data_IF_430956595795
#
_entry.id   IF_430956595795
#
_cell.length_a   1.000
_cell.length_b   1.000
_cell.length_c   1.000
_cell.angle_alpha   90.00
_cell.angle_beta   90.00
_cell.angle_gamma   90.00
#
_symmetry.space_group_name_H-M   'P 1'
#
loop_
_entity.id
_entity.type
_entity.pdbx_description
1 polymer ?
#
# COMPACT_ATOMS: atom_id res chain seq x y z
N UNK A 1 -7.75 -25.19 7.05
CA UNK A 1 -8.29 -23.89 7.97
C UNK A 1 -6.59 -23.90 8.17
N UNK A 2 -5.97 -22.19 8.40
CA UNK A 2 -4.98 -22.09 8.80
C UNK A 2 -5.06 -22.18 10.47
N UNK A 3 -3.81 -22.72 11.51
CA UNK A 3 -3.85 -22.04 12.74
C UNK A 3 -4.42 -20.55 13.21
N UNK A 4 -4.90 -20.37 14.01
CA UNK A 4 -5.61 -19.13 14.68
C UNK A 4 -4.48 -17.96 14.80
N UNK A 5 -3.32 -18.67 15.12
CA UNK A 5 -1.62 -18.20 15.35
C UNK A 5 -1.11 -17.42 14.49
N UNK A 6 -1.43 -17.99 13.05
CA UNK A 6 -1.13 -17.58 12.17
C UNK A 6 -1.57 -16.52 11.50
N UNK A 7 -3.13 -16.57 11.47
CA UNK A 7 -3.94 -15.06 11.30
C UNK A 7 -3.69 -14.12 12.74
N UNK A 8 -2.77 -14.57 13.96
CA UNK A 8 -2.59 -13.21 14.28
C UNK A 8 -1.21 -12.85 14.01
N UNK A 9 -0.09 -13.74 13.71
CA UNK A 9 0.79 -13.05 13.31
C UNK A 9 0.61 -12.09 12.05
N UNK A 10 0.12 -12.69 10.79
CA UNK A 10 -0.23 -12.06 9.68
C UNK A 10 -0.40 -10.74 9.82
N UNK A 11 -1.78 -10.39 10.82
CA UNK A 11 -2.29 -9.04 11.01
C UNK A 11 -1.73 -8.07 11.99
N UNK A 12 -1.02 -8.52 12.95
CA UNK A 12 0.56 -7.87 13.93
C UNK A 12 1.36 -7.43 12.50
N UNK A 13 1.55 -8.31 11.64
CA UNK A 13 2.50 -7.93 10.50
C UNK A 13 2.20 -6.98 9.60
N UNK A 14 1.33 -7.38 9.30
CA UNK A 14 0.53 -5.68 8.34
C UNK A 14 0.47 -4.46 9.29
N UNK A 15 0.11 -4.61 10.59
CA UNK A 15 -0.40 -3.41 11.64
C UNK A 15 0.63 -2.51 11.92
N UNK A 16 2.00 -3.36 12.12
CA UNK A 16 3.51 -3.14 12.16
C UNK A 16 4.07 -2.35 11.04
N UNK A 17 3.89 -3.31 10.11
CA UNK A 17 5.10 -2.51 8.57
C UNK A 17 4.06 -1.28 8.60
N UNK A 18 2.34 -0.89 8.45
CA UNK A 18 2.11 -0.14 8.29
C UNK A 18 2.13 0.67 9.01
N UNK A 19 2.08 1.00 10.23
CA UNK A 19 2.46 1.81 11.36
C UNK A 19 4.53 2.15 11.31
N UNK A 20 4.96 1.66 10.62
CA UNK A 20 6.58 1.48 10.93
C UNK A 20 6.84 3.02 10.21
N UNK A 21 5.92 3.69 9.20
CA UNK A 21 6.85 5.25 8.51
C UNK A 21 5.93 5.83 9.63
N UNK A 22 4.89 5.69 10.47
CA UNK A 22 4.36 6.99 11.58
C UNK A 22 5.07 7.20 12.62
N UNK A 23 5.94 5.38 12.65
CA UNK A 23 6.56 5.54 13.96
C UNK A 23 7.80 6.55 13.66
N UNK A 24 8.14 6.57 12.65
CA UNK A 24 9.43 7.35 12.25
C UNK A 24 9.40 9.11 12.51
N UNK A 25 7.84 9.17 13.08
CA UNK A 25 7.74 10.88 13.04
C UNK A 25 7.38 10.78 14.81
N UNK A 26 5.98 9.82 14.64
CA UNK A 26 5.46 10.18 16.09
C UNK A 26 5.73 9.37 17.59
N UNK A 27 6.44 9.83 18.32
CA UNK A 27 6.88 9.28 19.36
C UNK A 27 5.49 8.40 20.08
N UNK A 28 4.60 8.80 20.03
CA UNK A 28 3.44 7.84 20.34
C UNK A 28 3.57 6.42 20.24
N UNK A 29 3.55 6.37 18.72
CA UNK A 29 2.76 5.38 18.04
C UNK A 29 4.43 4.31 18.18
N UNK A 30 5.87 4.97 18.47
CA UNK A 30 7.16 4.29 19.07
C UNK A 30 6.97 3.77 20.02
N UNK A 31 6.39 4.27 21.06
CA UNK A 31 6.03 3.57 22.49
C UNK A 31 5.20 2.96 22.70
N UNK A 32 3.68 2.71 21.87
CA UNK A 32 2.90 1.45 21.86
C UNK A 32 3.12 0.43 20.27
N UNK A 33 4.54 0.40 20.18
CA UNK A 33 4.91 -0.82 19.22
C UNK A 33 4.04 -2.23 19.77
N UNK A 34 4.02 -2.37 21.09
CA UNK A 34 3.40 -4.05 21.64
C UNK A 34 2.08 -3.58 21.37
N UNK A 35 1.10 -2.74 21.87
CA UNK A 35 -0.09 -2.30 21.64
C UNK A 35 -0.39 -2.42 19.66
N UNK A 36 -0.10 -1.48 19.11
CA UNK A 36 -0.20 -1.94 17.93
C UNK A 36 0.27 -3.39 16.92
N UNK A 37 1.32 -4.11 17.57
CA UNK A 37 1.20 -5.46 17.36
C UNK A 37 0.23 -6.25 18.03
N UNK A 38 -0.20 -6.11 18.89
CA UNK A 38 -1.60 -6.60 19.66
C UNK A 38 -2.97 -6.55 18.70
N UNK A 39 -3.34 -5.48 18.81
CA UNK A 39 -4.27 -4.85 18.15
C UNK A 39 -4.39 -5.34 16.62
N UNK A 40 -3.06 -5.45 15.87
CA UNK A 40 -3.07 -6.19 14.73
C UNK A 40 -3.68 -7.45 14.67
N UNK A 41 -2.97 -8.11 15.73
CA UNK A 41 -3.16 -9.78 15.70
C UNK A 41 -4.72 -9.92 16.14
N UNK A 42 -5.25 -9.01 17.13
CA UNK A 42 -6.98 -9.22 17.87
C UNK A 42 -7.48 -9.16 16.19
N UNK A 43 -7.39 -7.90 15.26
CA UNK A 43 -8.07 -7.86 14.30
C UNK A 43 -7.71 -8.79 13.12
N UNK A 44 -6.88 -9.66 13.61
CA UNK A 44 -6.30 -10.57 12.15
C UNK A 44 -7.37 -12.13 12.41
N UNK A 45 -7.44 -12.41 13.54
CA UNK A 45 -8.12 -13.47 14.70
C UNK A 45 -9.59 -13.25 14.61
N UNK A 46 -9.98 -11.68 14.31
CA UNK A 46 -11.62 -11.92 14.63
C UNK A 46 -12.31 -12.73 14.00
N UNK A 47 -12.53 -13.11 12.54
CA UNK A 47 -13.16 -14.09 11.89
C UNK A 47 -13.34 -15.38 13.34
N UNK A 48 -12.06 -15.59 13.66
CA UNK A 48 -12.20 -16.97 14.70
C UNK A 48 -13.15 -17.00 15.97
N UNK A 49 -13.63 -15.78 16.24
CA UNK A 49 -14.49 -16.01 17.63
C UNK A 49 -15.59 -16.57 17.37
N UNK A 50 -16.34 -17.24 16.30
CA UNK A 50 -16.91 -18.29 15.98
C UNK A 50 -16.97 -19.31 16.67
N UNK A 51 -15.57 -20.13 16.95
CA UNK A 51 -15.11 -21.10 17.89
C UNK A 51 -14.99 -21.12 19.34
N UNK A 52 -15.51 -19.90 19.70
CA UNK A 52 -15.09 -19.14 21.27
C UNK A 52 -16.63 -18.99 21.93
N UNK A 53 -17.26 -18.43 20.99
CA UNK A 53 -18.57 -17.94 21.49
C UNK A 53 -19.75 -19.40 21.48
N UNK A 54 -20.29 -19.16 22.61
CA UNK A 54 -21.42 -20.80 22.84
C UNK A 54 -23.10 -19.82 22.00
N UNK A 55 -23.44 -20.65 20.88
CA UNK A 55 -24.51 -20.55 20.48
C UNK A 55 -24.86 -20.60 18.90
N UNK A 56 -26.09 -20.34 18.14
CA UNK A 56 -25.69 -20.55 16.60
C UNK A 56 -24.70 -20.10 15.96
N UNK A 57 -24.30 -20.62 15.65
CA UNK A 57 -22.47 -20.64 14.80
C UNK A 57 -22.88 -19.85 13.51
N UNK A 58 -24.29 -20.36 12.71
CA UNK A 58 -24.37 -19.91 11.69
C UNK A 58 -23.77 -18.51 11.14
N UNK A 59 -24.40 -17.29 11.29
CA UNK A 59 -23.71 -16.31 10.58
C UNK A 59 -22.17 -15.82 10.89
N UNK A 60 -21.79 -16.32 12.26
CA UNK A 60 -20.35 -15.45 12.17
C UNK A 60 -19.50 -16.83 11.40
N UNK A 61 -19.55 -18.51 11.38
CA UNK A 61 -18.86 -19.20 10.56
C UNK A 61 -19.68 -19.15 9.14
N UNK A 62 -20.83 -18.07 8.38
CA UNK A 62 -20.68 -17.79 7.31
C UNK A 62 -19.89 -16.74 6.85
N UNK A 63 -19.97 -15.71 7.90
CA UNK A 63 -18.73 -14.50 8.13
C UNK A 63 -17.33 -15.29 7.49
N UNK A 64 -17.05 -16.02 8.25
CA UNK A 64 -15.13 -16.24 8.63
C UNK A 64 -15.31 -17.22 7.11
N UNK A 65 -15.84 -17.68 6.48
CA UNK A 65 -16.17 -18.30 5.63
C UNK A 65 -15.97 -18.01 4.36
N UNK A 66 -16.41 -16.36 4.24
CA UNK A 66 -16.56 -15.24 3.58
C UNK A 66 -15.80 -14.93 2.81
N UNK A 67 -15.23 -14.14 1.76
CA UNK A 67 -13.78 -13.28 1.53
C UNK A 67 -14.31 -12.31 2.10
N UNK A 68 -15.29 -11.76 2.54
CA UNK A 68 -15.55 -10.44 3.88
C UNK A 68 -14.50 -10.68 4.80
N UNK A 69 -14.14 -12.21 5.58
CA UNK A 69 -12.98 -12.14 6.34
C UNK A 69 -11.58 -11.45 5.75
N UNK A 70 -11.17 -11.68 4.39
CA UNK A 70 -10.19 -11.24 4.22
C UNK A 70 -10.13 -9.40 4.48
N UNK A 71 -10.79 -8.91 4.64
CA UNK A 71 -10.67 -7.66 5.41
C UNK A 71 -9.74 -7.47 7.32
N UNK A 72 -9.65 -8.95 7.79
CA UNK A 72 -9.02 -9.08 8.63
C UNK A 72 -8.14 -9.78 8.65
N UNK A 73 -6.89 -9.08 7.87
CA UNK A 73 -5.78 -9.59 7.50
C UNK A 73 -5.65 -10.80 6.51
N UNK A 74 -6.33 -10.78 5.25
CA UNK A 74 -6.50 -12.12 4.61
C UNK A 74 -6.88 -13.69 5.23
N UNK A 75 -7.56 -13.18 6.11
CA UNK A 75 -8.12 -14.56 6.60
C UNK A 75 -8.79 -15.56 6.42
N UNK A 76 -9.78 -15.44 4.99
CA UNK A 76 -10.38 -15.90 4.12
C UNK A 76 -9.21 -16.53 3.17
N UNK A 77 -8.22 -15.80 2.64
CA UNK A 77 -7.41 -16.35 1.77
C UNK A 77 -6.41 -17.38 2.70
N UNK A 78 -5.91 -17.30 3.70
CA UNK A 78 -4.91 -17.88 4.51
C UNK A 78 -5.39 -19.40 4.77
N UNK A 79 -6.88 -19.38 4.95
CA UNK A 79 -7.43 -20.55 4.90
C UNK A 79 -8.04 -21.39 3.71
N UNK A 80 -7.07 -21.42 2.75
CA UNK A 80 -7.28 -21.71 1.25
C UNK A 80 -6.11 -22.68 0.88
N UNK A 81 -6.50 -24.32 0.08
CA UNK A 81 -5.77 -24.91 -0.18
C UNK A 81 -4.61 -24.24 -0.69
N UNK A 82 -4.17 -23.51 -0.87
CA UNK A 82 -2.83 -22.92 -1.34
C UNK A 82 -2.04 -22.99 0.13
N UNK A 83 -2.29 -22.06 1.05
CA UNK A 83 -1.66 -21.91 2.33
C UNK A 83 -2.09 -23.71 3.08
N UNK A 84 -2.72 -24.25 2.73
CA UNK A 84 -2.93 -25.22 3.97
C UNK A 84 -2.37 -26.19 3.68
N UNK A 85 -1.98 -26.29 2.44
CA UNK A 85 -0.98 -27.37 1.66
C UNK A 85 0.79 -27.46 2.31
N UNK A 86 0.85 -25.95 2.59
CA UNK A 86 2.28 -26.46 3.52
C UNK A 86 2.20 -27.08 5.02
N UNK A 87 0.88 -27.42 5.03
CA UNK A 87 0.29 -28.03 6.85
C UNK A 87 0.27 -26.91 7.84
N UNK A 88 0.14 -27.26 9.20
CA UNK A 88 0.34 -26.77 10.00
C UNK A 88 1.30 -25.88 10.67
N UNK A 89 2.82 -26.69 10.75
CA UNK A 89 3.61 -26.31 11.44
C UNK A 89 5.02 -25.41 10.42
N UNK A 90 4.28 -25.34 8.90
CA UNK A 90 5.73 -24.84 7.67
C UNK A 90 4.53 -23.82 7.51
N UNK A 91 3.34 -23.34 8.23
CA UNK A 91 2.68 -22.19 7.86
C UNK A 91 2.99 -21.16 9.02
N UNK A 92 2.83 -22.09 10.33
CA UNK A 92 3.05 -21.53 11.75
C UNK A 92 4.39 -20.42 11.58
N UNK A 93 5.31 -21.47 11.00
CA UNK A 93 6.85 -21.01 10.92
C UNK A 93 7.29 -19.66 10.38
N UNK A 94 6.64 -19.86 8.73
CA UNK A 94 6.52 -19.16 8.17
C UNK A 94 6.07 -17.62 8.13
N UNK A 95 4.92 -17.54 9.25
CA UNK A 95 3.98 -16.58 10.20
C UNK A 95 4.83 -16.20 10.83
N UNK A 96 6.35 -17.17 11.75
CA UNK A 96 6.61 -16.42 12.31
C UNK A 96 8.12 -15.22 12.24
N UNK A 97 8.30 -15.79 11.06
CA UNK A 97 9.45 -15.19 10.34
C UNK A 97 8.99 -13.76 9.84
N UNK A 98 7.91 -13.84 9.32
CA UNK A 98 7.31 -12.81 8.82
C UNK A 98 6.86 -11.43 9.61
N UNK A 99 6.65 -12.36 10.75
CA UNK A 99 6.45 -11.00 11.80
C UNK A 99 7.75 -10.67 12.61
N UNK A 100 8.56 -11.45 13.16
CA UNK A 100 9.97 -10.90 13.51
C UNK A 100 10.58 -9.91 12.03
N UNK A 101 10.09 -10.04 10.71
CA UNK A 101 10.51 -9.17 9.58
C UNK A 101 10.34 -7.79 10.25
N UNK A 102 8.44 -7.68 10.35
CA UNK A 102 7.73 -7.02 10.61
C UNK A 102 8.34 -6.14 12.26
N UNK A 103 8.36 -6.63 12.77
CA UNK A 103 9.10 -6.00 14.20
C UNK A 103 10.29 -5.62 14.10
N UNK A 104 11.39 -6.71 13.37
CA UNK A 104 12.81 -5.84 13.15
C UNK A 104 12.32 -4.40 11.96
N UNK A 105 11.83 -4.50 11.32
CA UNK A 105 11.19 -3.10 10.21
C UNK A 105 11.26 -1.95 11.24
N UNK A 106 9.98 -2.10 11.89
CA UNK A 106 9.53 -1.46 13.36
C UNK A 106 9.88 -0.81 13.63
N UNK A 107 11.10 -1.61 14.62
CA UNK A 107 12.16 -1.10 15.26
C UNK A 107 12.89 -0.51 14.95
N UNK A 108 13.68 -0.63 13.66
CA UNK A 108 14.55 0.59 12.82
C UNK A 108 13.84 1.73 12.14
N UNK A 109 12.42 1.57 12.13
CA UNK A 109 11.66 3.23 12.00
C UNK A 109 11.99 4.02 13.11
N UNK A 110 11.70 3.01 14.11
CA UNK A 110 11.28 3.98 15.45
C UNK A 110 12.39 4.40 15.97
N UNK A 111 14.04 3.97 16.02
CA UNK A 111 15.33 3.82 16.40
C UNK A 111 15.21 5.24 15.25
N UNK A 112 15.78 5.00 13.76
CA UNK A 112 16.31 6.03 13.10
C UNK A 112 14.66 7.49 13.78
N UNK A 113 13.53 7.54 14.05
CA UNK A 113 12.85 8.72 14.11
C UNK A 113 12.92 9.27 15.64
N UNK A 114 13.85 8.12 16.75
CA UNK A 114 14.05 8.65 18.03
C UNK A 114 15.43 9.76 17.75
N UNK A 115 16.09 9.28 17.00
CA UNK A 115 17.16 9.91 16.70
C UNK A 115 17.08 11.09 15.63
N UNK A 116 15.92 11.17 14.21
CA UNK A 116 15.90 12.18 14.06
C UNK A 116 14.48 13.17 14.51
N UNK A 117 14.98 14.51 14.90
CA UNK A 117 13.85 15.38 15.46
C UNK A 117 13.02 15.92 14.12
N UNK A 118 12.07 14.75 14.10
CA UNK A 118 11.46 15.16 12.36
C UNK A 118 10.24 16.34 13.45
N UNK A 119 9.27 17.30 12.57
CA UNK A 119 8.53 17.93 13.12
C UNK A 119 7.41 17.56 12.64
N UNK A 120 5.93 17.60 13.06
CA UNK A 120 5.05 16.67 12.66
C UNK A 120 4.54 16.87 11.14
N UNK A 121 3.89 16.18 10.91
CA UNK A 121 3.22 15.97 9.39
C UNK A 121 2.19 17.57 9.26
N UNK A 122 2.06 18.37 9.19
CA UNK A 122 1.03 19.20 8.86
C UNK A 122 0.44 19.72 7.31
N UNK A 123 -1.00 19.31 6.89
CA UNK A 123 -1.40 19.68 5.39
C UNK A 123 -0.79 20.44 5.14
N UNK A 124 0.10 20.79 4.17
CA UNK A 124 0.46 22.27 3.18
C UNK A 124 -0.22 21.93 2.39
N UNK A 125 -0.83 23.23 1.89
CA UNK A 125 -1.36 23.66 0.32
C UNK A 125 -0.47 22.82 -0.38
N UNK A 126 1.22 23.23 -0.89
CA UNK A 126 2.06 22.72 -1.57
C UNK A 126 2.01 21.20 -2.01
N UNK A 127 1.46 20.10 -0.64
CA UNK A 127 1.70 19.00 -0.53
C UNK A 127 0.09 18.30 -1.13
N UNK A 128 -0.87 19.15 -1.32
CA UNK A 128 -2.13 18.55 -1.30
C UNK A 128 -2.13 18.73 -3.15
N UNK A 129 -1.75 20.31 -3.63
CA UNK A 129 -1.37 20.72 -4.87
C UNK A 129 -0.21 19.44 -5.38
N UNK A 130 0.79 18.88 -4.70
CA UNK A 130 1.49 18.36 -5.41
C UNK A 130 0.78 16.39 -5.54
N UNK A 131 0.28 16.48 -4.65
CA UNK A 131 -0.56 14.88 -4.63
C UNK A 131 -1.48 15.23 -5.50
N UNK A 132 -2.56 16.09 -6.01
CA UNK A 132 -3.22 16.38 -6.74
C UNK A 132 -3.01 16.37 -7.84
N UNK A 133 -1.69 17.24 -8.27
CA UNK A 133 -0.99 16.96 -9.52
C UNK A 133 -0.17 15.60 -10.69
N UNK A 134 0.12 14.94 -9.00
CA UNK A 134 0.84 13.92 -9.66
C UNK A 134 -0.47 12.61 -9.66
N UNK A 135 -1.54 12.34 -8.73
CA UNK A 135 -2.62 11.83 -9.51
C UNK A 135 -2.85 12.18 -10.31
N UNK A 136 -3.66 13.75 -11.32
CA UNK A 136 -3.90 13.96 -12.52
C UNK A 136 -2.86 13.34 -13.76
N UNK A 137 -1.59 13.80 -13.65
CA UNK A 137 -0.55 12.95 -14.48
C UNK A 137 -0.03 11.75 -14.82
N UNK A 138 -0.10 11.24 -13.70
CA UNK A 138 0.35 9.91 -13.33
C UNK A 138 -0.65 8.84 -13.97
N UNK A 139 -1.80 9.40 -13.85
CA UNK A 139 -3.59 8.70 -14.08
C UNK A 139 -3.50 9.10 -15.68
N UNK A 140 -3.26 10.32 -16.36
CA UNK A 140 -3.08 10.65 -18.05
C UNK A 140 -2.52 9.62 -18.53
N UNK A 141 -1.23 10.00 -17.64
CA UNK A 141 -0.08 8.65 -18.63
C UNK A 141 -0.67 7.42 -18.67
N UNK A 142 -1.05 6.53 -17.59
CA UNK A 142 -1.57 5.25 -17.06
C UNK A 142 -2.53 4.83 -18.03
N UNK A 143 -3.80 6.06 -18.02
CA UNK A 143 -4.41 5.91 -18.95
C UNK A 143 -4.39 6.12 -20.03
N UNK A 144 -3.89 6.85 -20.68
CA UNK A 144 -3.50 6.70 -22.45
C UNK A 144 -2.70 5.95 -22.74
N UNK A 145 -1.74 5.66 -21.90
CA UNK A 145 -1.21 3.82 -22.92
C UNK A 145 -2.10 2.77 -22.23
N UNK A 146 -3.27 2.65 -21.47
CA UNK A 146 -4.18 1.43 -21.99
C UNK A 146 -5.23 1.72 -22.50
N UNK A 147 -5.68 2.83 -23.19
CA UNK A 147 -6.39 3.66 -23.98
C UNK A 147 -6.02 3.23 -25.39
N UNK A 148 -4.63 3.73 -25.64
CA UNK A 148 -4.14 3.53 -27.05
C UNK A 148 -3.80 1.77 -27.42
N UNK A 149 -3.15 1.24 -26.14
CA UNK A 149 -3.36 -0.76 -25.85
C UNK A 149 -4.78 -1.38 -26.14
N UNK A 150 -5.88 -0.55 -26.32
CA UNK A 150 -7.33 -0.67 -26.21
C UNK A 150 -7.05 -1.70 -24.79
N UNK A 151 -6.82 -1.87 -23.69
CA UNK A 151 -7.11 -2.36 -22.44
C UNK A 151 -7.83 -1.71 -21.78
N UNK A 152 -8.17 -0.48 -21.61
CA UNK A 152 -9.00 0.21 -21.16
C UNK A 152 -10.44 -0.83 -20.97
N UNK A 153 -11.00 -2.00 -21.84
CA UNK A 153 -12.14 -2.64 -21.29
C UNK A 153 -11.79 -3.71 -20.44
N UNK A 154 -10.51 -3.97 -20.02
CA UNK A 154 -9.88 -5.15 -18.87
C UNK A 154 -9.87 -4.04 -17.86
N UNK A 155 -9.69 -2.69 -17.30
CA UNK A 155 -9.99 -2.18 -16.46
C UNK A 155 -11.10 -1.57 -15.86
N UNK A 156 -12.23 -1.38 -16.82
CA UNK A 156 -13.51 -1.18 -16.77
C UNK A 156 -14.24 -2.28 -16.01
N UNK A 157 -13.88 -3.78 -16.76
CA UNK A 157 -14.42 -4.67 -16.46
C UNK A 157 -14.25 -5.13 -14.36
N UNK A 158 -13.01 -4.04 -14.28
CA UNK A 158 -13.00 -3.92 -12.87
C UNK A 158 -14.22 -3.43 -12.14
N UNK A 159 -15.10 -2.91 -12.42
CA UNK A 159 -16.09 -2.36 -11.95
C UNK A 159 -17.54 -3.09 -12.60
N UNK A 160 -17.25 -4.46 -13.21
CA UNK A 160 -18.35 -4.63 -14.32
C UNK A 160 -19.05 -4.23 -15.13
N UNK A 161 -18.44 -3.27 -15.88
CA UNK A 161 -18.57 -2.24 -16.65
C UNK A 161 -17.47 -2.56 -18.28
N UNK A 162 -18.13 -1.89 -19.67
CA UNK A 162 -17.41 -2.13 -20.34
C UNK A 162 -16.46 -0.84 -20.99
N UNK A 163 -17.29 -0.02 -20.53
CA UNK A 163 -17.00 1.28 -21.00
C UNK A 163 -15.74 1.86 -20.83
N UNK A 164 -14.87 2.80 -21.86
CA UNK A 164 -13.80 3.50 -21.56
C UNK A 164 -14.05 4.39 -20.50
N UNK A 165 -15.19 5.23 -20.24
CA UNK A 165 -15.44 6.13 -19.14
C UNK A 165 -14.97 5.37 -18.53
N UNK A 166 -15.86 4.66 -17.75
CA UNK A 166 -15.38 3.42 -16.06
C UNK A 166 -13.98 3.26 -16.40
N UNK A 167 -13.73 2.46 -17.22
CA UNK A 167 -11.90 2.32 -16.86
C UNK A 167 -11.18 3.89 -16.51
N UNK A 168 -11.15 5.02 -17.14
CA UNK A 168 -10.86 6.05 -17.16
C UNK A 168 -11.01 6.31 -15.29
N UNK A 169 -12.20 6.76 -14.91
CA UNK A 169 -12.43 6.53 -13.33
C UNK A 169 -12.31 5.38 -12.81
N UNK A 170 -11.95 4.47 -12.68
CA UNK A 170 -10.99 3.94 -12.16
C UNK A 170 -9.30 3.87 -12.01
N UNK A 171 -9.04 4.26 -13.34
CA UNK A 171 -7.91 4.69 -12.92
C UNK A 171 -7.36 6.15 -12.14
N UNK A 172 -8.02 6.86 -12.40
CA UNK A 172 -8.82 7.90 -11.66
C UNK A 172 -8.57 7.99 -10.47
N UNK A 173 -9.58 6.88 -9.63
CA UNK A 173 -9.72 6.99 -8.34
C UNK A 173 -8.45 5.80 -7.86
N UNK A 174 -7.75 4.99 -8.52
CA UNK A 174 -6.75 4.43 -8.30
C UNK A 174 -5.38 5.43 -8.16
N UNK A 175 -5.07 6.37 -9.11
CA UNK A 175 -4.38 7.25 -9.16
C UNK A 175 -4.62 8.11 -8.08
N UNK A 176 -5.83 8.90 -7.73
CA UNK A 176 -5.90 9.60 -6.38
C UNK A 176 -5.49 8.92 -5.38
N UNK A 177 -5.58 7.60 -5.34
CA UNK A 177 -5.12 7.01 -3.85
C UNK A 177 -3.63 6.78 -3.39
N UNK A 178 -3.33 6.61 -4.56
CA UNK A 178 -1.13 6.14 -4.84
C UNK A 178 -1.15 7.19 -4.90
N UNK A 179 -1.61 8.67 -4.93
CA UNK A 179 -0.93 9.95 -5.00
C UNK A 179 -0.89 10.23 -3.37
N UNK A 180 -2.25 10.07 -2.38
CA UNK A 180 -2.18 10.45 -0.93
C UNK A 180 -1.28 9.38 -0.74
N UNK A 181 -1.30 8.35 -0.77
CA UNK A 181 -0.30 7.50 -0.07
C UNK A 181 1.18 7.20 -0.58
N UNK A 182 1.40 7.67 -1.88
CA UNK A 182 2.87 8.63 -1.99
C UNK A 182 3.46 9.75 -1.54
N UNK A 183 2.44 10.67 -1.06
CA UNK A 183 2.91 11.72 -0.38
C UNK A 183 2.93 11.11 1.05
N UNK A 184 1.90 11.19 1.94
CA UNK A 184 2.03 9.80 3.01
C UNK A 184 3.60 9.39 3.35
N UNK A 185 3.91 8.66 2.21
CA UNK A 185 4.99 7.76 2.75
C UNK A 185 6.32 9.08 2.68
N UNK A 186 6.75 9.83 1.36
CA UNK A 186 7.88 10.43 1.40
C UNK A 186 7.67 11.56 2.55
N UNK A 187 6.45 12.12 2.77
CA UNK A 187 6.55 13.31 3.74
C UNK A 187 6.44 12.33 5.48
N UNK A 188 6.63 11.14 5.48
CA UNK A 188 6.60 10.63 6.50
C UNK A 188 8.13 9.99 6.72
N UNK A 189 9.01 9.81 5.76
CA UNK A 189 10.58 9.14 5.44
C UNK A 189 11.36 10.56 5.07
N UNK A 190 10.94 11.89 4.03
CA UNK A 190 11.82 12.65 4.18
C UNK A 190 11.79 14.14 5.29
N UNK A 191 13.26 14.46 5.63
CA UNK A 191 13.31 15.73 6.24
C UNK A 191 13.14 16.87 5.34
N UNK A 192 13.92 16.66 4.51
CA UNK A 192 14.12 17.80 3.59
C UNK A 192 13.76 17.40 2.44
N UNK A 193 13.64 18.92 1.48
CA UNK A 193 12.87 18.80 0.12
C UNK A 193 13.79 18.09 -0.35
N UNK A 194 12.70 16.97 -1.07
CA UNK A 194 12.72 15.98 -2.22
C UNK A 194 13.40 16.46 -3.08
N UNK A 195 14.51 15.98 -3.92
CA UNK A 195 14.92 16.07 -4.75
C UNK A 195 14.15 15.68 -6.51
N UNK A 196 14.03 16.08 -7.53
CA UNK A 196 13.35 15.44 -8.76
C UNK A 196 13.36 14.15 -9.09
N UNK A 197 15.03 13.94 -9.02
CA UNK A 197 15.65 12.68 -9.39
C UNK A 197 15.63 11.51 -7.86
N UNK A 198 15.62 11.93 -6.82
CA UNK A 198 15.18 11.38 -5.63
C UNK A 198 13.70 10.95 -5.63
N UNK A 199 12.77 12.01 -5.94
CA UNK A 199 11.31 11.87 -5.85
C UNK A 199 10.85 10.93 -6.99
N UNK A 200 11.22 10.70 -8.15
CA UNK A 200 11.27 10.09 -9.33
C UNK A 200 11.44 8.50 -8.93
N UNK A 201 12.68 8.40 -8.64
CA UNK A 201 13.11 6.80 -8.15
C UNK A 201 12.44 6.29 -7.26
N UNK A 202 11.97 7.02 -5.86
CA UNK A 202 11.07 6.26 -4.66
C UNK A 202 9.70 6.73 -5.61
N UNK A 203 8.66 6.91 -6.33
CA UNK A 203 7.83 7.06 -6.80
C UNK A 203 7.85 5.74 -8.10
N UNK A 204 8.89 5.33 -8.97
CA UNK A 204 9.14 4.10 -9.57
C UNK A 204 9.67 2.62 -8.59
N UNK A 205 10.58 3.12 -7.90
CA UNK A 205 10.33 2.12 -7.05
C UNK A 205 9.06 1.04 -6.12
N UNK A 206 8.30 2.07 -5.45
CA UNK A 206 7.24 1.99 -5.14
C UNK A 206 5.83 1.35 -6.04
N UNK A 207 6.29 1.57 -6.97
CA UNK A 207 5.14 0.87 -7.85
C UNK A 207 5.41 -0.05 -8.44
N UNK A 208 6.57 -0.90 -7.95
CA UNK A 208 6.84 -2.01 -8.44
C UNK A 208 5.74 -3.27 -7.32
N UNK A 209 6.26 -3.05 -5.97
CA UNK A 209 5.56 -3.76 -5.42
C UNK A 209 3.82 -3.58 -5.23
N UNK A 210 3.49 -2.32 -5.28
CA UNK A 210 1.91 -2.21 -5.65
C UNK A 210 1.53 -2.50 -6.60
N UNK A 211 1.84 -2.69 -8.07
CA UNK A 211 2.04 -3.38 -8.59
C UNK A 211 1.65 -4.94 -9.08
N UNK A 212 2.62 -5.60 -7.99
CA UNK A 212 2.29 -6.83 -7.88
C UNK A 212 1.52 -7.46 -6.84
N UNK A 213 1.34 -6.42 -5.85
CA UNK A 213 -0.15 -6.55 -4.63
C UNK A 213 -1.21 -6.45 -5.58
N UNK A 214 -1.40 -5.62 -6.49
CA UNK A 214 -2.65 -5.15 -7.53
C UNK A 214 -2.58 -6.56 -8.04
N UNK A 215 -1.81 -6.92 -9.02
CA UNK A 215 -2.20 -8.20 -9.71
C UNK A 215 -1.65 -9.32 -9.36
N UNK A 216 -1.36 -10.00 -8.34
CA UNK A 216 -1.31 -11.39 -7.65
C UNK A 216 -2.28 -11.63 -6.74
N UNK A 217 -2.86 -10.24 -6.15
CA UNK A 217 -3.61 -10.53 -4.35
C UNK A 217 -4.79 -9.38 -4.54
N UNK A 218 -4.90 -8.21 -4.91
CA UNK A 218 -5.68 -7.62 -5.39
C UNK A 218 -7.17 -7.92 -6.21
N UNK A 219 -6.64 -7.80 -7.64
CA UNK A 219 -7.63 -8.24 -8.81
C UNK A 219 -7.91 -9.77 -8.95
N UNK A 220 -7.27 -10.44 -8.57
CA UNK A 220 -7.27 -12.17 -8.36
C UNK A 220 -9.13 -12.08 -7.07
N UNK A 221 -8.58 -11.86 -6.16
CA UNK A 221 -9.86 -11.74 -5.37
C UNK A 221 -10.77 -11.43 -5.29
N UNK A 222 -10.48 -9.76 -5.97
CA UNK A 222 -11.66 -8.92 -6.44
C UNK A 222 -12.38 -9.92 -7.26
N UNK A 223 -12.07 -9.94 -8.12
CA UNK A 223 -12.60 -11.16 -9.71
C UNK A 223 -13.42 -12.50 -9.30
N UNK A 224 -12.25 -13.09 -7.95
CA UNK A 224 -13.06 -14.27 -7.63
C UNK A 224 -14.56 -13.61 -6.73
N UNK A 225 -14.58 -12.74 -5.83
CA UNK A 225 -15.57 -12.24 -5.48
C UNK A 225 -16.34 -11.59 -6.37
N UNK A 226 -16.54 -10.99 -7.21
CA UNK A 226 -17.08 -10.75 -7.66
C UNK A 226 -18.00 -10.83 -8.77
N UNK A 227 -16.94 -11.85 -9.73
CA UNK A 227 -17.75 -12.92 -10.76
C UNK A 227 -17.64 -14.44 -10.82
N UNK A 228 -17.14 -15.04 -9.04
CA UNK A 228 -17.12 -16.15 -9.15
C UNK A 228 -15.85 -17.08 -9.75
N UNK A 229 -15.21 -16.47 -10.31
CA UNK A 229 -14.03 -16.52 -11.06
C UNK A 229 -13.22 -17.44 -10.12
N UNK A 230 -12.36 -18.55 -10.75
CA UNK A 230 -11.15 -19.14 -9.85
C UNK A 230 -9.92 -18.01 -9.39
N UNK A 231 -9.18 -18.43 -8.51
CA UNK A 231 -8.53 -17.57 -8.13
C UNK A 231 -6.94 -17.95 -8.63
N UNK A 232 -6.70 -17.28 -9.87
CA UNK A 232 -5.33 -17.66 -11.14
C UNK A 232 -5.23 -16.06 -10.97
N UNK A 233 -3.65 -16.22 -10.40
CA UNK A 233 -2.59 -15.42 -10.61
C UNK A 233 -2.93 -14.08 -11.85
N UNK A 234 -3.39 -13.01 -11.61
CA UNK A 234 -3.11 -12.34 -13.08
C UNK A 234 -1.74 -12.01 -13.02
N UNK A 235 -0.79 -13.05 -13.92
CA UNK A 235 0.40 -12.40 -14.68
C UNK A 235 -0.12 -11.99 -15.80
N UNK A 236 -0.22 -10.75 -15.19
CA UNK A 236 0.20 -9.41 -16.26
C UNK A 236 1.18 -9.20 -17.32
N UNK A 237 0.94 -8.95 -18.26
CA UNK A 237 1.56 -8.35 -19.32
C UNK A 237 3.00 -8.22 -18.86
N UNK A 238 4.28 -8.63 -18.69
CA UNK A 238 5.34 -7.70 -18.27
C UNK A 238 5.60 -6.57 -18.75
N UNK A 239 5.55 -6.30 -19.78
CA UNK A 239 5.17 -4.56 -20.26
C UNK A 239 4.18 -3.59 -19.49
N UNK A 240 2.94 -4.34 -19.01
CA UNK A 240 2.41 -3.67 -18.02
C UNK A 240 3.26 -3.22 -17.10
N UNK A 241 3.98 -3.80 -16.21
CA UNK A 241 4.59 -3.65 -15.16
C UNK A 241 5.56 -2.26 -15.76
N UNK A 242 6.29 -2.04 -16.63
CA UNK A 242 6.78 -1.14 -17.20
C UNK A 242 6.19 -0.23 -17.29
N UNK A 243 5.22 0.32 -17.71
CA UNK A 243 3.77 1.40 -17.60
C UNK A 243 4.03 1.07 -16.21
N UNK A 244 3.68 0.42 -15.42
CA UNK A 244 3.28 1.20 -13.80
C UNK A 244 4.85 1.49 -13.11
N UNK A 245 5.78 0.92 -13.48
CA UNK A 245 7.40 1.88 -13.07
C UNK A 245 7.69 2.90 -13.61
N UNK A 246 6.46 3.39 -15.09
CA UNK A 246 6.95 4.83 -15.63
C UNK A 246 5.82 5.78 -15.23
N UNK A 247 4.73 5.12 -14.27
CA UNK A 247 3.71 6.08 -14.06
C UNK A 247 4.17 6.12 -12.67
N UNK A 248 4.54 5.48 -11.75
CA UNK A 248 5.13 5.82 -10.44
C UNK A 248 5.94 6.79 -10.65
N UNK A 249 7.41 6.71 -11.46
CA UNK A 249 8.42 7.37 -11.44
C UNK A 249 7.75 8.75 -11.92
N UNK A 250 6.79 9.38 -13.11
CA UNK A 250 6.10 10.46 -13.26
C UNK A 250 5.20 11.31 -12.07
N UNK A 251 4.42 10.02 -11.23
CA UNK A 251 4.19 10.46 -9.86
C UNK A 251 4.87 11.14 -8.84
N UNK A 252 5.91 11.05 -8.74
CA UNK A 252 7.25 11.26 -8.22
C UNK A 252 7.96 12.23 -8.25
N UNK A 253 8.18 12.39 -9.83
CA UNK A 253 8.24 13.56 -10.59
C UNK A 253 7.13 14.60 -10.25
N UNK A 254 6.31 14.99 -10.46
CA UNK A 254 5.63 15.28 -10.87
C UNK A 254 4.92 16.08 -9.29
N UNK A 255 4.90 15.35 -8.80
CA UNK A 255 4.59 15.61 -7.08
C UNK A 255 6.41 16.52 -6.59
N UNK A 256 7.13 16.48 -6.70
CA UNK A 256 8.13 16.90 -6.55
C UNK A 256 8.14 18.27 -7.36
N UNK A 257 7.78 18.25 -8.38
CA UNK A 257 7.91 19.46 -9.27
C UNK A 257 6.31 20.51 -9.02
N UNK A 258 5.27 19.66 -8.69
CA UNK A 258 4.44 21.01 -8.16
C UNK A 258 4.66 21.27 -6.66
N UNK A 259 5.45 21.14 -6.48
CA UNK A 259 5.48 20.74 -4.25
C UNK A 259 6.74 22.25 -4.53
N UNK A 260 7.85 22.12 -5.26
CA UNK A 260 8.85 22.93 -5.67
C UNK A 260 8.37 24.60 -6.30
N UNK A 261 7.28 24.43 -7.39
CA UNK A 261 6.60 25.54 -7.97
C UNK A 261 5.92 26.23 -6.45
N UNK A 262 5.05 25.42 -6.01
CA UNK A 262 4.33 25.97 -5.34
C UNK A 262 4.87 26.60 -3.30
N UNK A 263 5.89 26.07 -3.15
CA UNK A 263 6.35 26.74 -2.30
C UNK A 263 7.46 28.00 -2.57
N UNK A 264 7.23 28.32 -4.13
CA UNK A 264 8.33 29.44 -4.15
C UNK A 264 9.35 29.55 -3.89
N UNK A 265 10.32 28.74 -3.36
CA UNK A 265 11.82 28.22 -3.83
C UNK A 265 11.66 27.99 -4.84
N UNK A 266 11.59 28.34 -6.25
CA UNK A 266 12.31 28.42 -7.19
C UNK A 266 14.17 27.89 -7.08
N UNK A 267 14.37 27.25 -8.21
CA UNK A 267 15.85 26.77 -7.83
C UNK A 267 16.93 28.25 -7.51
N UNK A 268 17.48 28.42 -6.25
CA UNK A 268 17.98 29.56 -5.76
C UNK A 268 19.48 29.63 -6.77
N UNK A 269 19.35 30.03 -7.84
CA UNK A 269 20.41 29.65 -8.90
C UNK A 269 20.91 31.12 -8.35
N UNK A 270 21.46 31.12 -8.29
CA UNK A 270 22.54 32.64 -7.82
C UNK A 270 22.80 33.28 -6.26
N UNK A 271 22.18 32.24 -5.08
CA UNK A 271 23.70 32.94 -3.93
C UNK A 271 24.75 32.12 -4.28
N UNK A 272 25.78 32.24 -5.44
CA UNK A 272 27.26 32.86 -5.67
C UNK A 272 27.40 33.04 -4.72
N UNK A 273 28.53 31.94 -3.63
CA UNK A 273 29.37 31.70 -2.92
C UNK A 273 30.66 33.48 -2.81
N UNK A 274 29.48 34.81 -2.63
CA UNK A 274 30.08 35.68 -2.56
C UNK A 274 30.80 35.57 -1.27
N UNK A 275 31.80 35.13 -0.93
CA UNK A 275 33.19 35.39 -0.32
C UNK A 275 33.92 36.30 -0.42
N UNK A 276 33.03 37.69 -0.50
CA UNK A 276 33.83 38.40 -0.05
C UNK A 276 34.91 38.68 0.68
N UNK A 277 36.19 38.43 0.54
CA UNK A 277 37.61 39.24 1.59
C UNK A 277 37.83 38.75 2.58
#
# INVERSE_FOLDING_TARGET
MAPAIVHFLVGSSLLLLTAAPVAVRYEPVRRRGLTVATVGGLWGILPDVHHVLPGDDGPLRGFHQSAWADLFAFHYTLDRPPVEAYGMGEAEFRAVLVFLGAVAAFVLAAEWGARAEFEPVEARREMVGGAAGAALVSAALLGGVLHLTGRMGAVAAVVGQETAVAGWAVIGAAGALAAGVFTVCIELVTRDAVTLPAGTAFGALVAIPAWLLATLLVVPLWRMRTFDAALEPFTGDPALMGVFVLAGGTLGATYVAVTQALTGDGPRRGERLGRST
#
